data_IF_125143309265
#
_entry.id   IF_125143309265
#
_cell.length_a   1.000
_cell.length_b   1.000
_cell.length_c   1.000
_cell.angle_alpha   90.00
_cell.angle_beta   90.00
_cell.angle_gamma   90.00
#
_symmetry.space_group_name_H-M   'P 1'
#
loop_
_entity.id
_entity.type
_entity.pdbx_description
1 polymer ?
#
# COMPACT_ATOMS: atom_id res chain seq x y z
N UNK A 1 33.14 -19.60 -28.88
CA UNK A 1 33.36 -18.81 -27.42
C UNK A 1 31.94 -17.86 -27.43
N UNK A 2 31.04 -18.14 -26.82
CA UNK A 2 29.73 -16.85 -26.36
C UNK A 2 30.57 -15.87 -25.50
N UNK A 3 30.21 -14.80 -26.16
CA UNK A 3 31.17 -13.42 -25.08
C UNK A 3 29.55 -13.37 -24.19
N UNK A 4 29.82 -13.63 -23.04
CA UNK A 4 29.24 -13.28 -22.23
C UNK A 4 28.55 -11.50 -22.36
N UNK A 5 27.56 -11.74 -22.09
CA UNK A 5 26.92 -10.12 -21.96
C UNK A 5 26.95 -9.69 -20.54
N UNK A 6 27.79 -8.87 -19.96
CA UNK A 6 27.65 -8.47 -18.84
C UNK A 6 26.49 -7.15 -18.68
N UNK A 7 24.83 -8.15 -18.06
CA UNK A 7 23.87 -6.74 -17.61
C UNK A 7 24.63 -5.51 -17.49
N UNK A 8 24.48 -4.38 -17.51
CA UNK A 8 25.10 -3.30 -16.74
C UNK A 8 25.09 -3.55 -15.56
N UNK A 9 25.24 -3.16 -14.65
CA UNK A 9 25.42 -2.76 -13.05
C UNK A 9 24.12 -2.06 -12.95
N UNK A 10 23.00 -1.86 -12.74
CA UNK A 10 21.69 -1.05 -12.61
C UNK A 10 21.91 -0.85 -10.90
N UNK A 11 22.90 -1.08 -10.14
CA UNK A 11 23.07 -0.40 -8.90
C UNK A 11 23.31 0.43 -8.23
N UNK A 12 24.54 1.31 -9.42
CA UNK A 12 25.30 2.55 -9.13
C UNK A 12 23.91 3.47 -9.21
N UNK A 13 23.19 3.61 -10.65
CA UNK A 13 22.40 4.67 -10.68
C UNK A 13 21.38 4.67 -9.63
N UNK A 14 20.84 3.46 -9.14
CA UNK A 14 19.93 3.66 -8.09
C UNK A 14 20.89 3.94 -6.69
N UNK A 15 21.83 3.76 -6.22
CA UNK A 15 22.44 4.00 -4.94
C UNK A 15 22.37 6.16 -5.21
N UNK A 16 23.03 6.39 -6.16
CA UNK A 16 23.05 7.78 -6.52
C UNK A 16 21.65 8.59 -6.03
N UNK A 17 20.64 7.82 -6.64
CA UNK A 17 19.38 8.58 -6.17
C UNK A 17 18.92 8.55 -5.12
N UNK A 18 19.36 7.20 -4.41
CA UNK A 18 19.14 7.39 -2.36
C UNK A 18 20.05 8.36 -1.76
N UNK A 19 20.78 8.56 -2.18
CA UNK A 19 21.77 9.36 -1.83
C UNK A 19 21.43 10.81 -1.74
N UNK A 20 20.62 11.28 -3.10
CA UNK A 20 20.07 12.14 -3.19
C UNK A 20 18.67 12.70 -2.33
N UNK A 21 17.98 11.79 -1.95
CA UNK A 21 16.49 11.99 -1.45
C UNK A 21 16.99 12.15 0.06
N UNK A 22 16.32 13.01 0.74
CA UNK A 22 16.03 13.97 1.80
C UNK A 22 14.90 14.04 2.19
N UNK A 23 14.88 13.46 3.62
CA UNK A 23 13.46 13.55 4.45
C UNK A 23 13.34 15.01 5.03
N UNK A 24 12.17 15.75 5.04
CA UNK A 24 11.77 17.21 5.57
C UNK A 24 11.66 16.52 7.04
N UNK A 25 11.23 17.88 7.97
CA UNK A 25 11.24 18.14 8.90
C UNK A 25 9.38 17.94 9.17
N UNK A 26 8.99 17.53 10.13
CA UNK A 26 7.36 17.50 10.31
C UNK A 26 7.04 18.66 11.28
N UNK A 27 5.93 19.31 10.99
CA UNK A 27 5.66 20.58 11.49
C UNK A 27 6.14 20.67 12.97
N UNK A 28 7.26 21.26 13.55
CA UNK A 28 7.43 21.73 14.78
C UNK A 28 8.13 20.30 15.32
N UNK A 29 9.09 19.88 13.67
CA UNK A 29 10.41 19.65 14.40
C UNK A 29 11.77 19.82 13.80
N UNK A 30 12.64 20.08 14.39
CA UNK A 30 13.86 20.65 14.11
C UNK A 30 14.65 19.24 12.93
N UNK A 31 14.02 18.51 13.39
CA UNK A 31 15.20 17.12 12.50
C UNK A 31 14.11 16.43 11.32
N UNK A 32 14.47 16.12 10.52
CA UNK A 32 14.30 15.07 9.61
C UNK A 32 13.23 13.90 10.06
N UNK A 33 12.29 13.88 9.89
CA UNK A 33 11.33 12.46 10.32
C UNK A 33 12.01 11.09 10.04
N UNK A 34 12.67 11.15 9.41
CA UNK A 34 13.15 9.73 9.07
C UNK A 34 14.86 9.79 8.45
N UNK A 35 15.89 9.63 9.18
CA UNK A 35 17.57 9.66 8.72
C UNK A 35 17.78 9.40 6.84
N UNK A 36 18.53 9.95 6.90
CA UNK A 36 19.38 9.19 5.28
C UNK A 36 19.08 7.69 4.87
N UNK A 37 18.54 7.34 3.96
CA UNK A 37 18.69 6.34 3.42
C UNK A 37 19.93 5.53 2.98
N UNK A 38 20.53 5.17 3.01
CA UNK A 38 21.58 4.51 2.68
C UNK A 38 21.95 3.06 2.36
N UNK A 39 20.56 2.14 1.79
CA UNK A 39 20.78 1.34 0.93
C UNK A 39 19.19 0.68 0.39
N UNK A 40 19.09 -0.19 -0.07
CA UNK A 40 17.90 -0.60 -1.18
C UNK A 40 17.14 -1.95 -0.31
N UNK A 41 17.67 -2.36 0.83
CA UNK A 41 16.64 -2.56 1.87
C UNK A 41 16.00 -1.91 2.44
N UNK A 42 16.23 -0.66 3.01
CA UNK A 42 15.50 0.65 3.48
C UNK A 42 14.46 1.07 3.16
N UNK A 43 14.65 1.80 1.13
CA UNK A 43 13.58 1.98 0.24
C UNK A 43 12.45 0.70 0.42
N UNK A 44 12.93 -0.47 0.30
CA UNK A 44 11.94 -1.75 0.33
C UNK A 44 10.64 -1.43 2.01
N UNK A 45 12.43 -1.04 2.64
CA UNK A 45 11.12 -1.35 4.11
C UNK A 45 10.29 0.17 4.07
N UNK A 46 10.28 1.21 3.73
CA UNK A 46 9.68 2.15 3.81
C UNK A 46 8.33 2.30 2.60
N UNK A 47 8.80 1.58 1.56
CA UNK A 47 7.66 1.30 0.39
C UNK A 47 6.69 -0.13 1.20
N UNK A 48 7.27 -0.50 2.12
CA UNK A 48 6.02 -1.24 2.61
C UNK A 48 4.89 -0.93 4.17
N UNK A 49 6.15 0.48 4.14
CA UNK A 49 5.45 0.99 5.23
C UNK A 49 4.34 2.15 4.54
N UNK A 50 4.30 2.56 3.57
CA UNK A 50 3.33 3.29 2.56
C UNK A 50 2.37 2.28 2.25
N UNK A 51 2.22 1.43 1.95
CA UNK A 51 1.60 0.26 1.50
C UNK A 51 0.60 0.01 2.44
N UNK A 52 1.23 -0.30 3.49
CA UNK A 52 0.62 -0.36 4.85
C UNK A 52 -0.31 0.81 5.37
N UNK A 53 0.42 1.81 5.59
CA UNK A 53 -0.58 3.40 5.80
C UNK A 53 -1.43 3.42 4.90
N UNK A 54 -1.51 3.25 3.47
CA UNK A 54 -2.12 3.66 2.94
C UNK A 54 -3.67 2.22 3.04
N UNK A 55 -3.44 1.37 3.11
CA UNK A 55 -4.44 0.45 4.01
C UNK A 55 -5.36 0.68 5.16
N UNK A 56 -4.59 1.45 6.09
CA UNK A 56 -5.29 1.89 7.62
C UNK A 56 -5.87 2.83 7.28
N UNK A 57 -5.63 3.96 6.21
CA UNK A 57 -6.44 5.04 5.67
C UNK A 57 -7.51 4.75 5.05
N UNK A 58 -7.46 3.62 4.18
CA UNK A 58 -8.61 3.33 2.88
C UNK A 58 -9.62 2.66 4.03
N UNK A 59 -9.23 1.42 5.15
CA UNK A 59 -9.63 0.66 6.09
C UNK A 59 -10.66 1.22 6.83
N UNK A 60 -10.11 2.25 7.80
CA UNK A 60 -10.71 3.09 8.58
C UNK A 60 -11.45 4.41 8.24
N UNK A 61 -11.50 4.84 6.82
CA UNK A 61 -12.44 5.68 6.33
C UNK A 61 -13.25 5.24 5.29
N UNK A 62 -13.37 4.24 4.82
CA UNK A 62 -14.37 3.64 3.57
C UNK A 62 -15.11 2.63 4.26
N UNK A 63 -14.36 2.32 5.61
CA UNK A 63 -15.27 0.96 6.05
C UNK A 63 -15.44 -0.41 5.41
N UNK A 64 -14.80 -0.40 4.51
CA UNK A 64 -14.76 -1.75 3.49
C UNK A 64 -14.23 -3.10 4.20
N UNK A 65 -14.34 -4.11 3.96
CA UNK A 65 -13.63 -5.62 3.96
C UNK A 65 -12.23 -5.48 3.94
N UNK A 66 -11.80 -6.20 4.45
CA UNK A 66 -10.06 -6.64 4.07
C UNK A 66 -9.84 -6.91 2.77
N UNK A 67 -10.71 -8.07 2.28
CA UNK A 67 -10.81 -8.94 1.42
C UNK A 67 -11.47 -7.70 0.17
N UNK A 68 -12.59 -6.58 0.45
CA UNK A 68 -12.82 -5.75 -0.56
C UNK A 68 -11.73 -4.52 -0.71
N UNK A 69 -11.17 -4.64 0.50
CA UNK A 69 -9.74 -3.44 0.15
C UNK A 69 -9.08 -4.33 -0.77
N UNK A 70 -8.37 -5.23 -0.31
CA UNK A 70 -7.23 -6.23 -1.13
C UNK A 70 -7.76 -6.33 -3.06
N UNK A 71 -9.25 -6.33 -2.85
CA UNK A 71 -9.38 -6.42 -4.40
C UNK A 71 -9.45 -5.12 -5.69
N UNK A 72 -8.68 -4.25 -4.82
CA UNK A 72 -9.13 -3.02 -5.33
C UNK A 72 -8.27 -2.98 -6.68
N UNK A 73 -8.90 -2.41 -7.85
CA UNK A 73 -8.13 -2.29 -9.45
C UNK A 73 -7.38 -0.85 -9.42
N UNK A 74 -6.72 -0.80 -10.23
CA UNK A 74 -6.33 0.40 -10.64
C UNK A 74 -7.66 1.48 -11.47
N UNK A 75 -7.13 2.43 -11.32
CA UNK A 75 -8.78 3.70 -11.74
C UNK A 75 -9.75 3.11 -11.22
N UNK A 76 -10.21 2.71 -9.73
CA UNK A 76 -11.59 2.69 -8.91
C UNK A 76 -11.71 3.97 -8.19
N UNK A 77 -11.57 4.98 -8.93
CA UNK A 77 -11.64 6.48 -8.26
C UNK A 77 -12.48 6.77 -9.11
N UNK A 78 -13.61 7.10 -8.89
CA UNK A 78 -14.92 7.56 -9.44
C UNK A 78 -15.24 9.05 -9.18
N UNK A 79 -15.16 10.40 -10.33
CA UNK A 79 -15.99 11.56 -9.84
C UNK A 79 -16.78 11.63 -10.66
N UNK A 80 -18.19 12.15 -9.13
CA UNK A 80 -19.77 12.07 -9.52
C UNK A 80 -19.80 13.59 -9.21
N UNK A 81 -20.13 14.31 -10.15
CA UNK A 81 -20.99 15.86 -9.84
C UNK A 81 -22.09 16.07 -9.80
N UNK A 82 -22.38 17.19 -8.80
CA UNK A 82 -24.05 16.48 -7.97
C UNK A 82 -24.81 18.09 -9.14
N UNK A 83 -26.05 17.18 -9.44
CA UNK A 83 -26.50 18.41 -10.50
C UNK A 83 -27.07 19.26 -9.75
N UNK A 84 -27.03 19.80 -8.60
CA UNK A 84 -27.54 20.87 -7.70
C UNK A 84 -26.72 21.88 -6.90
N UNK A 85 -25.29 20.75 -7.03
CA UNK A 85 -24.02 21.97 -6.30
C UNK A 85 -22.95 21.77 -7.19
N UNK A 86 -21.95 22.87 -7.14
CA UNK A 86 -20.94 22.99 -8.22
C UNK A 86 -19.57 22.02 -7.41
N UNK A 87 -20.41 21.38 -6.49
CA UNK A 87 -18.98 20.18 -5.80
C UNK A 87 -19.07 19.26 -6.79
N UNK A 88 -17.66 18.39 -6.98
CA UNK A 88 -17.20 17.01 -7.01
C UNK A 88 -17.18 16.14 -5.99
N UNK A 89 -17.86 14.96 -6.18
CA UNK A 89 -17.39 13.68 -5.41
C UNK A 89 -16.69 12.92 -5.48
N UNK A 90 -16.19 12.35 -4.31
CA UNK A 90 -15.28 11.15 -5.35
C UNK A 90 -15.44 9.88 -4.43
N UNK A 91 -15.32 8.93 -5.70
CA UNK A 91 -16.00 7.46 -5.09
C UNK A 91 -15.01 6.16 -5.10
N UNK A 92 -14.70 5.51 -4.22
CA UNK A 92 -13.84 4.64 -4.61
C UNK A 92 -14.88 3.32 -4.81
N UNK A 93 -14.82 2.89 -5.91
CA UNK A 93 -15.76 1.62 -6.70
C UNK A 93 -14.70 0.34 -6.51
N UNK A 94 -15.54 -0.47 -6.01
CA UNK A 94 -15.17 -2.19 -5.79
C UNK A 94 -16.27 -2.89 -5.50
N UNK A 95 -15.78 -3.86 -5.22
CA UNK A 95 -17.03 -4.85 -4.99
C UNK A 95 -17.55 -5.39 -3.91
N UNK A 96 -18.46 -5.56 -3.68
CA UNK A 96 -18.86 -6.94 -1.85
C UNK A 96 -18.90 -8.03 -1.94
N UNK A 97 -17.86 -8.34 -1.62
CA UNK A 97 -17.61 -9.96 -1.46
C UNK A 97 -18.67 -10.57 -0.17
N UNK A 98 -19.67 -11.00 -0.02
CA UNK A 98 -20.30 -11.84 0.77
C UNK A 98 -20.14 -13.04 1.51
N UNK A 99 -19.46 -13.99 0.23
CA UNK A 99 -19.35 -15.40 -0.22
C UNK A 99 -18.28 -15.43 -0.53
N UNK A 100 -17.34 -16.32 -0.72
CA UNK A 100 -16.50 -16.79 -1.63
C UNK A 100 -16.50 -17.12 -2.93
N UNK A 101 -18.13 -17.38 -3.24
CA UNK A 101 -18.96 -18.17 -4.63
C UNK A 101 -18.83 -16.26 -5.32
N UNK A 102 -19.50 -15.24 -4.82
CA UNK A 102 -19.49 -14.03 -5.59
C UNK A 102 -18.23 -13.66 -6.31
N UNK A 103 -17.90 -14.15 -7.26
CA UNK A 103 -17.50 -13.81 -8.51
C UNK A 103 -17.90 -12.90 -9.41
N UNK A 104 -18.79 -12.38 -9.50
CA UNK A 104 -20.12 -11.88 -9.97
C UNK A 104 -21.16 -10.74 -9.58
N UNK A 105 -20.61 -10.34 -7.53
CA UNK A 105 -20.11 -9.50 -7.05
C UNK A 105 -20.79 -7.80 -7.82
N UNK A 106 -21.97 -7.03 -7.96
CA UNK A 106 -22.11 -6.63 -8.67
C UNK A 106 -21.44 -4.93 -7.85
N UNK A 107 -20.55 -4.10 -8.69
CA UNK A 107 -19.53 -3.24 -8.82
C UNK A 107 -20.42 -2.65 -7.28
N UNK A 108 -19.96 -1.61 -6.16
CA UNK A 108 -20.38 -0.57 -4.99
C UNK A 108 -19.07 0.18 -5.27
N UNK A 109 -19.91 1.36 -4.55
CA UNK A 109 -19.36 2.80 -4.60
C UNK A 109 -19.00 3.37 -3.09
N UNK A 110 -18.36 3.03 -2.30
CA UNK A 110 -17.85 4.12 -1.15
C UNK A 110 -17.39 5.51 -2.03
N UNK A 111 -17.92 6.08 -0.31
CA UNK A 111 -17.36 7.69 -0.17
C UNK A 111 -15.92 8.13 -0.31
N UNK A 112 -15.11 8.16 -1.19
CA UNK A 112 -13.74 8.93 -1.11
C UNK A 112 -13.55 9.29 -0.66
N UNK A 113 -13.29 10.04 0.80
CA UNK A 113 -12.65 11.61 1.29
C UNK A 113 -11.54 12.09 0.97
N UNK A 114 -10.88 12.72 0.29
CA UNK A 114 -9.35 13.52 -0.16
C UNK A 114 -8.50 12.56 0.31
N UNK A 115 -8.51 12.26 1.33
CA UNK A 115 -7.26 10.98 2.40
C UNK A 115 -6.93 9.86 1.43
N UNK A 116 -8.42 9.39 0.89
CA UNK A 116 -8.64 8.06 0.37
C UNK A 116 -7.85 8.12 -0.58
N UNK A 117 -8.23 9.45 -1.47
CA UNK A 117 -8.38 9.30 -3.18
C UNK A 117 -6.44 9.37 -3.40
N UNK A 118 -5.86 10.25 -2.31
CA UNK A 118 -4.45 10.10 -2.02
C UNK A 118 -4.09 8.61 -1.87
N UNK A 119 -4.50 7.98 -1.00
CA UNK A 119 -3.71 6.97 -0.85
C UNK A 119 -3.96 5.84 -1.60
N UNK A 120 -4.86 6.11 -2.79
CA UNK A 120 -5.19 5.22 -4.13
C UNK A 120 -3.96 5.68 -5.28
N UNK A 121 -4.08 6.85 -5.39
CA UNK A 121 -2.87 7.24 -6.23
C UNK A 121 -1.21 7.02 -6.25
N UNK A 122 -1.47 6.92 -4.52
CA UNK A 122 -0.09 6.51 -3.89
C UNK A 122 -0.07 4.76 -4.26
N UNK A 123 -0.64 4.38 -4.05
CA UNK A 123 -1.04 2.50 -4.38
C UNK A 123 -0.97 2.63 -5.78
N UNK A 124 -1.63 3.25 -6.49
CA UNK A 124 -1.40 3.04 -8.39
C UNK A 124 0.00 3.45 -8.90
N UNK A 125 0.69 4.72 -8.21
CA UNK A 125 2.06 4.34 -8.62
C UNK A 125 3.32 3.53 -8.18
N UNK A 126 2.67 2.93 -6.82
CA UNK A 126 4.03 2.08 -6.54
C UNK A 126 3.30 0.45 -7.11
N UNK A 127 2.76 0.22 -7.45
CA UNK A 127 2.00 -0.71 -8.27
C UNK A 127 2.18 -1.41 -9.54
N UNK A 128 2.44 0.16 -9.97
CA UNK A 128 2.42 0.02 -11.44
C UNK A 128 3.36 -0.74 -12.26
N UNK A 129 4.82 -0.41 -11.88
CA UNK A 129 5.69 -2.28 -12.25
C UNK A 129 5.34 -3.21 -12.07
N UNK A 130 5.09 -3.82 -10.69
CA UNK A 130 4.06 -5.31 -10.78
C UNK A 130 3.07 -5.10 -11.73
N UNK A 131 1.71 -4.14 -11.62
CA UNK A 131 0.83 -4.45 -12.89
C UNK A 131 1.41 -4.48 -14.15
N UNK A 132 2.42 -3.87 -14.55
CA UNK A 132 2.38 -4.01 -15.94
C UNK A 132 3.82 -5.25 -16.14
N UNK A 133 4.43 -5.76 -15.07
CA UNK A 133 5.07 -7.17 -15.28
C UNK A 133 4.09 -8.39 -15.20
N UNK A 134 3.43 -7.92 -14.58
CA UNK A 134 2.02 -9.05 -14.36
C UNK A 134 1.00 -9.03 -15.36
N UNK A 135 0.98 -7.59 -16.29
CA UNK A 135 -0.67 -7.95 -17.25
C UNK A 135 -1.37 -8.14 -15.80
N UNK A 136 -1.53 -7.30 -14.80
CA UNK A 136 -3.12 -7.13 -13.88
C UNK A 136 -3.24 -6.24 -13.30
N UNK A 137 -4.27 -6.17 -12.75
CA UNK A 137 -4.76 -4.43 -12.56
C UNK A 137 -5.09 -4.01 -11.21
N UNK A 138 -5.01 -5.26 -10.61
CA UNK A 138 -4.80 -5.38 -8.77
C UNK A 138 -4.10 -4.08 -8.22
N UNK A 139 -4.28 -3.40 -7.05
CA UNK A 139 -3.25 -2.12 -6.67
C UNK A 139 -2.54 -3.29 -5.42
N UNK A 140 -2.64 -4.30 -5.27
CA UNK A 140 -2.09 -4.91 -3.95
C UNK A 140 -0.85 -5.94 -4.32
N UNK A 141 -0.17 -5.57 -4.85
CA UNK A 141 0.35 -6.66 -5.41
C UNK A 141 1.66 -6.65 -4.84
N UNK A 142 2.35 -8.43 -4.58
CA UNK A 142 3.53 -8.03 -4.07
C UNK A 142 4.26 -9.78 -4.78
N UNK A 143 5.48 -9.26 -4.59
CA UNK A 143 6.81 -10.34 -5.14
C UNK A 143 6.92 -11.44 -4.27
N UNK A 144 6.05 -12.70 -4.55
CA UNK A 144 6.57 -13.62 -3.70
C UNK A 144 7.16 -14.49 -4.26
N UNK A 145 8.06 -15.27 -3.37
CA UNK A 145 9.01 -16.23 -3.53
C UNK A 145 10.39 -16.31 -3.08
N UNK A 146 10.61 -17.16 -2.31
CA UNK A 146 12.48 -17.56 -1.99
C UNK A 146 12.80 -18.67 -3.08
N UNK A 147 14.44 -18.29 -3.43
CA UNK A 147 15.06 -19.24 -3.79
C UNK A 147 16.34 -18.86 -4.61
N UNK A 148 17.16 -19.80 -5.16
CA UNK A 148 18.12 -19.80 -6.06
C UNK A 148 17.28 -19.59 -7.82
N UNK A 149 16.09 -20.36 -7.51
CA UNK A 149 15.74 -20.30 -9.49
C UNK A 149 14.64 -19.42 -9.11
N UNK A 150 14.79 -18.66 -10.07
CA UNK A 150 13.50 -17.43 -9.67
C UNK A 150 12.05 -17.57 -10.62
N UNK A 151 11.68 -18.38 -9.17
CA UNK A 151 10.32 -18.71 -9.20
C UNK A 151 9.61 -17.93 -8.35
N UNK A 152 10.02 -16.40 -8.69
CA UNK A 152 8.91 -15.50 -8.03
C UNK A 152 8.00 -14.92 -8.52
N UNK A 153 6.30 -15.34 -7.84
CA UNK A 153 5.47 -15.19 -8.29
C UNK A 153 5.02 -13.69 -8.43
N UNK A 154 4.25 -13.00 -9.27
CA UNK A 154 3.34 -11.32 -8.82
C UNK A 154 1.94 -12.40 -8.42
N UNK A 155 1.58 -12.38 -7.18
CA UNK A 155 0.65 -12.23 -6.72
C UNK A 155 -0.46 -10.75 -5.51
N UNK A 156 -2.21 -10.99 -5.52
CA UNK A 156 -2.59 -10.27 -4.53
C UNK A 156 -2.24 -10.61 -3.79
N UNK A 157 -1.81 -9.50 -2.24
CA UNK A 157 -1.33 -9.82 -0.68
C UNK A 157 -2.57 -10.31 -0.13
N UNK A 158 -2.58 -11.44 0.63
CA UNK A 158 -3.23 -11.68 1.24
C UNK A 158 -3.85 -11.11 2.54
N UNK A 159 -4.78 -11.43 3.31
CA UNK A 159 -5.27 -10.65 4.71
C UNK A 159 -4.31 -11.32 6.15
N UNK A 160 -4.07 -12.31 5.45
CA UNK A 160 -3.13 -12.97 6.78
C UNK A 160 -1.28 -12.68 6.34
N UNK A 161 -1.00 -12.18 5.42
CA UNK A 161 0.49 -11.47 5.62
C UNK A 161 0.15 -10.06 5.80
N UNK A 162 -1.15 -9.69 5.39
CA UNK A 162 -1.14 -7.89 5.78
C UNK A 162 -1.69 -7.52 7.04
N UNK A 163 -2.02 -8.17 7.98
CA UNK A 163 -1.99 -8.34 9.60
C UNK A 163 -1.07 -8.67 9.85
N UNK A 164 -0.06 -9.50 9.34
CA UNK A 164 1.24 -9.72 9.96
C UNK A 164 1.90 -8.86 9.68
N UNK A 165 1.94 -7.86 9.07
CA UNK A 165 2.90 -6.97 8.67
C UNK A 165 2.45 -5.54 9.29
N UNK A 166 1.33 -5.31 9.42
CA UNK A 166 1.01 -4.27 10.22
C UNK A 166 1.14 -4.51 11.77
N UNK A 167 1.06 -5.63 12.41
CA UNK A 167 1.28 -5.98 13.41
C UNK A 167 2.35 -5.89 13.61
N UNK A 168 3.51 -6.63 13.02
CA UNK A 168 5.38 -6.84 12.83
C UNK A 168 5.72 -5.80 12.60
N UNK A 169 5.48 -5.20 12.04
CA UNK A 169 6.15 -3.88 11.49
C UNK A 169 5.87 -2.49 11.26
N UNK A 170 4.64 -2.70 11.08
CA UNK A 170 3.97 -0.58 11.03
C UNK A 170 3.62 -0.32 12.61
N UNK A 171 2.73 -1.24 13.10
CA UNK A 171 2.36 -0.60 14.35
C UNK A 171 4.00 0.05 15.17
N UNK A 172 4.73 -1.08 15.07
CA UNK A 172 6.34 -0.47 15.87
C UNK A 172 6.94 0.55 15.13
N UNK A 173 6.51 0.93 14.24
CA UNK A 173 7.06 1.86 13.46
C UNK A 173 6.07 3.18 13.74
N UNK A 174 5.02 3.28 13.47
CA UNK A 174 4.63 4.36 13.97
C UNK A 174 4.05 5.15 15.81
N UNK A 175 4.17 3.63 16.46
CA UNK A 175 3.92 3.75 17.68
C UNK A 175 4.83 3.13 18.48
N UNK A 176 6.38 3.63 18.33
CA UNK A 176 7.73 2.95 18.88
C UNK A 176 6.94 2.82 20.77
N UNK A 177 7.12 1.17 21.28
CA UNK A 177 7.17 1.01 22.75
C UNK A 177 7.59 2.18 23.84
N UNK A 178 7.01 2.94 24.08
CA UNK A 178 7.39 3.74 25.40
C UNK A 178 7.62 2.72 26.65
N UNK A 179 8.82 3.08 27.56
CA UNK A 179 8.96 1.91 28.71
C UNK A 179 8.05 2.13 29.39
N UNK A 180 6.85 2.46 29.58
CA UNK A 180 5.84 2.36 30.08
C UNK A 180 4.80 1.37 30.06
N UNK A 181 4.44 1.08 28.88
CA UNK A 181 2.77 0.31 28.49
C UNK A 181 3.53 -0.68 27.86
N UNK A 182 3.61 -2.13 28.48
CA UNK A 182 3.80 -3.51 27.75
C UNK A 182 2.54 -3.92 26.68
N UNK A 183 1.49 -3.04 26.75
CA UNK A 183 -0.01 -3.52 26.27
C UNK A 183 0.59 -3.14 24.60
N UNK A 184 1.15 -3.96 23.82
CA UNK A 184 1.31 -3.76 22.51
C UNK A 184 0.07 -3.83 21.55
N UNK A 185 -0.37 -2.78 21.09
CA UNK A 185 -1.47 -2.27 20.71
C UNK A 185 -1.16 -3.28 19.55
N UNK A 186 -2.35 -4.13 19.37
CA UNK A 186 -2.62 -5.08 17.78
C UNK A 186 -3.92 -4.41 16.97
N UNK A 187 -3.54 -4.16 15.52
CA UNK A 187 -4.75 -3.62 14.80
C UNK A 187 -5.32 -5.48 13.74
N UNK A 188 -6.38 -5.36 14.38
CA UNK A 188 -7.55 -5.73 14.03
C UNK A 188 -8.01 -6.07 12.51
N UNK A 189 -8.28 -6.63 11.88
CA UNK A 189 -8.90 -6.37 10.80
C UNK A 189 -10.65 -6.05 10.56
N UNK A 190 -11.21 -6.34 11.88
CA UNK A 190 -12.83 -5.79 11.92
C UNK A 190 -12.45 -4.40 12.37
N UNK A 191 -11.21 -3.79 13.04
CA UNK A 191 -11.52 -2.42 13.66
C UNK A 191 -12.20 -1.44 12.84
N UNK A 192 -11.23 -1.51 12.12
CA UNK A 192 -11.46 -0.42 10.79
C UNK A 192 -13.32 -0.31 10.05
N UNK A 193 -14.19 -1.38 10.66
CA UNK A 193 -15.39 -1.03 10.25
C UNK A 193 -16.36 -0.99 11.26
N UNK A 194 -15.98 -0.70 12.39
CA UNK A 194 -16.54 -0.73 13.81
C UNK A 194 -16.49 0.37 13.79
N UNK A 195 -15.99 1.70 13.21
CA UNK A 195 -15.47 2.94 13.33
C UNK A 195 -17.03 3.89 13.08
N UNK A 196 -17.72 3.04 12.00
CA UNK A 196 -18.99 3.53 11.44
C UNK A 196 -20.02 3.13 12.04
#
# INVERSE_FOLDING_TARGET
>A
RARGLTRPSVRQPVLKLIAAFKFTCLDGDDAPWHPPIIGTKQVRFLVDRIYEACFVVISYLVGARVSEILALEADCIEQHRSADVTETFAYLRGRIFKTAADAAAPPHLWAAPQAVVRAIEVLERLSAPLRQQAGRSELWLVMQGHGIIDTRTIDVMTSSTLVSRLNGYFVPFVAPPTDSDVSTWRLTTPQGRKTF
#
